data_IF_220665185961
#
_entry.id   IF_220665185961
#
_cell.length_a   1.000
_cell.length_b   1.000
_cell.length_c   1.000
_cell.angle_alpha   90.00
_cell.angle_beta   90.00
_cell.angle_gamma   90.00
#
_symmetry.space_group_name_H-M   'P 1'
#
loop_
_entity.id
_entity.type
_entity.pdbx_description
1 polymer ?
#
# COMPACT_ATOMS: atom_id res chain seq x y z
N UNK A 1 3.77 12.64 -6.01
CA UNK A 1 4.65 11.72 -5.60
C UNK A 1 3.52 10.79 -5.46
N UNK A 2 4.35 9.40 -4.35
CA UNK A 2 3.69 7.92 -4.40
C UNK A 2 2.67 8.21 -3.55
N UNK A 3 2.43 8.84 -2.51
CA UNK A 3 1.17 8.91 -1.74
C UNK A 3 -0.06 9.32 -2.23
N UNK A 4 -0.17 10.41 -2.77
CA UNK A 4 -0.39 11.08 -3.83
C UNK A 4 -1.45 10.07 -4.62
N UNK A 5 -0.71 9.45 -5.67
CA UNK A 5 -0.18 9.21 -6.72
C UNK A 5 -0.96 7.48 -6.97
N UNK A 6 -0.77 7.53 -5.41
CA UNK A 6 -1.20 5.66 -5.46
C UNK A 6 -2.70 6.09 -4.44
N UNK A 7 -3.02 6.96 -3.70
CA UNK A 7 -4.40 7.36 -3.39
C UNK A 7 -5.55 7.31 -4.02
N UNK A 8 -5.34 8.54 -5.36
CA UNK A 8 -5.60 8.56 -6.34
C UNK A 8 -5.95 7.50 -7.11
N UNK A 9 -5.46 6.58 -7.37
CA UNK A 9 -5.60 5.28 -7.94
C UNK A 9 -6.02 4.23 -7.40
N UNK A 10 -6.07 4.42 -5.72
CA UNK A 10 -7.09 3.29 -5.09
C UNK A 10 -8.69 3.87 -4.74
N UNK A 11 -8.75 5.14 -5.01
CA UNK A 11 -10.03 5.55 -5.20
C UNK A 11 -10.63 5.39 -6.37
N UNK A 12 -10.02 5.30 -7.69
CA UNK A 12 -10.61 4.97 -9.03
C UNK A 12 -11.46 4.07 -8.68
N UNK A 13 -12.33 4.34 -9.69
CA UNK A 13 -13.43 3.20 -9.75
C UNK A 13 -12.81 1.98 -10.41
N UNK A 14 -13.56 0.56 -10.43
CA UNK A 14 -12.44 -0.15 -11.06
C UNK A 14 -12.70 -0.09 -12.91
N UNK A 15 -13.83 0.10 -12.97
CA UNK A 15 -13.72 0.51 -14.92
C UNK A 15 -12.63 1.27 -15.49
N UNK A 16 -12.26 2.55 -14.68
CA UNK A 16 -11.15 3.62 -14.81
C UNK A 16 -9.78 3.18 -14.37
N UNK A 17 -9.59 2.36 -13.65
CA UNK A 17 -8.46 1.60 -13.81
C UNK A 17 -7.08 1.88 -14.63
N UNK A 18 -7.43 1.01 -15.98
CA UNK A 18 -6.76 0.74 -16.96
C UNK A 18 -6.15 1.97 -17.19
N UNK A 19 -6.84 3.19 -17.39
CA UNK A 19 -6.44 4.79 -17.96
C UNK A 19 -5.40 5.34 -16.73
N UNK A 20 -5.40 4.96 -15.61
CA UNK A 20 -4.40 5.38 -14.74
C UNK A 20 -3.35 4.85 -13.77
N UNK A 21 -3.28 3.64 -14.53
CA UNK A 21 -2.16 2.47 -14.19
C UNK A 21 -0.60 3.01 -13.91
N UNK A 22 -0.90 4.34 -14.54
CA UNK A 22 0.64 5.08 -14.55
C UNK A 22 0.93 5.88 -13.28
N UNK A 23 0.04 5.69 -12.47
CA UNK A 23 -0.13 6.65 -11.06
C UNK A 23 0.20 5.39 -10.15
N UNK A 24 0.90 4.23 -9.96
CA UNK A 24 0.98 3.20 -9.74
C UNK A 24 3.05 3.10 -9.93
N UNK A 25 3.11 3.34 -11.21
CA UNK A 25 4.46 3.14 -11.74
C UNK A 25 5.42 4.16 -11.80
N UNK A 26 4.96 5.71 -11.80
CA UNK A 26 5.44 7.40 -11.99
C UNK A 26 6.29 7.10 -11.26
N UNK A 27 6.00 7.24 -9.61
CA UNK A 27 6.63 6.66 -8.51
C UNK A 27 8.61 6.21 -8.30
N UNK A 28 8.40 5.40 -9.70
CA UNK A 28 10.13 4.62 -9.65
C UNK A 28 11.00 5.66 -10.55
N UNK A 29 9.98 6.63 -11.42
CA UNK A 29 10.96 7.43 -12.31
C UNK A 29 12.07 8.44 -11.41
N UNK A 30 11.25 8.72 -10.09
CA UNK A 30 12.22 9.42 -8.90
C UNK A 30 12.49 8.83 -8.02
N UNK A 31 12.41 7.45 -7.50
CA UNK A 31 12.09 6.82 -6.32
C UNK A 31 13.55 6.47 -5.50
N UNK A 32 14.41 6.69 -6.58
CA UNK A 32 16.33 6.98 -6.34
C UNK A 32 16.59 7.92 -6.08
N UNK A 33 16.37 8.81 -6.40
CA UNK A 33 16.62 10.31 -6.40
C UNK A 33 16.97 10.64 -5.05
N UNK A 34 16.49 10.27 -3.96
CA UNK A 34 16.53 10.30 -2.79
C UNK A 34 15.95 9.24 -1.82
N UNK A 35 16.13 9.15 -0.58
CA UNK A 35 15.62 8.45 0.37
C UNK A 35 14.32 8.96 1.67
N UNK A 36 13.64 8.75 -0.08
CA UNK A 36 11.92 8.70 0.32
C UNK A 36 11.57 7.55 1.16
N UNK A 37 10.43 8.43 2.15
CA UNK A 37 9.14 7.91 2.51
C UNK A 37 8.06 7.63 2.10
N UNK A 38 7.30 6.38 2.00
CA UNK A 38 6.38 6.44 2.02
C UNK A 38 5.05 6.33 2.62
N UNK A 39 4.58 8.17 2.89
CA UNK A 39 3.89 8.06 3.82
C UNK A 39 2.23 7.87 3.80
N UNK A 40 1.72 7.17 4.58
CA UNK A 40 0.04 7.56 5.10
C UNK A 40 -0.03 7.80 6.06
N UNK A 41 -0.16 8.86 6.87
CA UNK A 41 0.34 10.01 7.71
C UNK A 41 -1.65 10.19 8.25
N UNK A 42 -1.27 11.29 9.45
CA UNK A 42 -2.60 11.72 9.54
C UNK A 42 -3.34 12.32 8.67
N UNK A 43 -2.24 13.39 7.84
CA UNK A 43 -2.93 14.26 6.89
C UNK A 43 -3.29 13.94 5.94
N UNK A 44 -3.43 12.48 5.63
CA UNK A 44 -4.72 11.70 4.48
C UNK A 44 -5.59 10.88 4.89
N UNK A 45 -6.08 11.12 6.23
CA UNK A 45 -7.63 10.60 7.08
C UNK A 45 -8.18 11.71 8.08
N UNK A 46 -7.98 13.07 7.38
CA UNK A 46 -8.41 13.99 8.23
C UNK A 46 -9.15 15.39 7.05
N UNK A 47 -9.66 15.98 7.93
CA UNK A 47 -10.46 17.45 7.14
C UNK A 47 -10.57 16.98 5.83
N UNK A 48 -11.92 15.87 5.75
CA UNK A 48 -13.10 15.57 4.44
C UNK A 48 -12.16 14.79 3.68
N UNK A 49 -11.02 14.16 3.39
CA UNK A 49 -10.12 13.40 3.00
C UNK A 49 -10.56 11.90 2.98
N UNK A 50 -11.90 11.62 4.02
CA UNK A 50 -12.18 10.56 4.18
C UNK A 50 -11.01 9.24 5.22
N UNK A 51 -11.32 8.19 5.65
CA UNK A 51 -10.48 6.87 5.90
C UNK A 51 -9.57 6.37 5.12
N UNK A 52 -8.54 5.42 4.73
CA UNK A 52 -8.73 5.01 3.88
C UNK A 52 -9.30 3.67 3.16
N UNK A 53 -10.10 2.85 4.41
CA UNK A 53 -11.00 1.87 3.61
C UNK A 53 -12.06 2.98 3.11
N UNK A 54 -12.83 3.99 3.35
CA UNK A 54 -13.58 5.05 2.95
C UNK A 54 -13.38 5.53 1.50
N UNK A 55 -12.37 5.49 1.03
CA UNK A 55 -11.86 6.46 -0.09
C UNK A 55 -12.01 4.74 -1.51
N UNK A 56 -11.58 3.19 -0.77
CA UNK A 56 -12.12 2.77 -1.82
C UNK A 56 -13.34 2.08 -2.51
N UNK A 57 -13.63 1.85 -3.87
CA UNK A 57 -14.47 1.95 -4.79
C UNK A 57 -15.27 0.68 -3.94
N UNK A 58 -16.51 0.13 -4.44
CA UNK A 58 -17.14 -0.84 -4.00
C UNK A 58 -17.85 -1.13 -2.56
N UNK A 59 -18.05 -2.27 -2.77
CA UNK A 59 -19.49 -2.71 -1.01
C UNK A 59 -18.06 -3.47 0.01
N UNK A 60 -18.45 -3.21 0.98
CA UNK A 60 -17.79 -3.55 2.00
C UNK A 60 -16.35 -4.34 2.02
N UNK A 61 -16.45 -5.90 1.08
CA UNK A 61 -15.73 -6.90 0.78
C UNK A 61 -14.79 -6.13 0.25
N UNK A 62 -14.67 -5.27 -0.85
CA UNK A 62 -14.06 -4.66 -2.26
C UNK A 62 -13.50 -3.67 -1.29
N UNK A 63 -13.56 -2.79 -0.13
CA UNK A 63 -13.04 -2.03 0.52
C UNK A 63 -12.17 -2.80 0.85
N UNK A 64 -12.38 -3.62 2.18
CA UNK A 64 -11.01 -4.20 2.32
C UNK A 64 -10.16 -4.94 1.32
N UNK A 65 -10.24 -5.24 0.09
CA UNK A 65 -9.78 -5.74 -0.53
C UNK A 65 -8.74 -4.73 -0.84
N UNK A 66 -9.31 -3.70 -1.29
CA UNK A 66 -8.59 -2.29 -1.92
C UNK A 66 -7.21 -2.13 -0.35
N UNK A 67 -7.63 -2.28 0.77
CA UNK A 67 -7.00 -1.80 1.79
C UNK A 67 -5.91 -2.80 1.70
N UNK A 68 -6.23 -4.13 1.75
CA UNK A 68 -5.27 -5.43 1.76
C UNK A 68 -4.29 -5.14 0.34
N UNK A 69 -4.42 -4.60 -0.81
CA UNK A 69 -3.66 -4.16 -1.66
C UNK A 69 -2.64 -3.28 -1.84
N UNK A 70 -3.00 -2.04 -1.05
CA UNK A 70 -2.52 -0.71 -0.89
C UNK A 70 -1.56 -1.29 0.66
N UNK A 71 -1.92 -1.98 1.64
CA UNK A 71 -1.00 -2.80 2.68
C UNK A 71 0.14 -3.21 1.71
N UNK A 72 -0.11 -4.11 1.01
CA UNK A 72 0.78 -4.91 0.68
C UNK A 72 1.87 -4.39 -0.48
N UNK A 73 1.45 -3.11 -1.18
CA UNK A 73 1.70 -2.32 -2.18
C UNK A 73 2.88 -1.23 -1.21
N UNK A 74 2.43 -0.70 -0.43
CA UNK A 74 3.24 -0.35 0.78
C UNK A 74 4.41 -0.91 1.08
N UNK A 75 4.05 -2.14 1.47
CA UNK A 75 5.48 -2.77 2.11
C UNK A 75 6.26 -3.71 1.50
N UNK A 76 5.80 -3.44 0.51
CA UNK A 76 6.99 -4.46 -1.11
C UNK A 76 7.36 -3.38 -2.21
N UNK A 77 6.44 -2.02 -2.32
CA UNK A 77 7.39 -0.82 -2.78
C UNK A 77 9.10 -0.16 -1.91
N UNK A 78 9.70 0.11 -3.10
CA UNK A 78 11.21 0.44 -2.28
C UNK A 78 10.89 1.77 -1.49
N UNK A 79 11.73 1.79 -0.49
CA UNK A 79 11.17 3.44 0.53
C UNK A 79 11.37 3.22 1.88
N UNK A 80 11.20 3.91 2.70
CA UNK A 80 10.75 3.59 4.06
C UNK A 80 9.46 3.53 4.30
N UNK A 81 8.27 2.53 5.11
CA UNK A 81 7.53 2.94 5.73
C UNK A 81 6.65 3.69 6.83
N UNK A 82 5.63 3.93 6.68
CA UNK A 82 5.07 4.73 7.31
C UNK A 82 3.33 4.87 7.40
N UNK A 83 2.68 4.01 8.13
CA UNK A 83 1.12 4.24 8.13
C UNK A 83 1.02 4.63 9.90
N UNK A 84 -0.20 5.18 9.84
CA UNK A 84 -0.68 5.84 11.09
C UNK A 84 -1.57 5.29 11.62
N UNK A 85 -1.80 5.26 12.84
CA UNK A 85 -2.41 4.23 14.15
C UNK A 85 -3.68 4.02 13.24
N UNK A 86 -4.36 3.05 13.97
CA UNK A 86 -5.58 3.08 13.48
C UNK A 86 -5.93 1.62 11.95
N UNK A 87 -4.82 2.22 10.68
CA UNK A 87 -5.02 2.04 9.55
C UNK A 87 -5.06 0.14 9.19
N UNK A 88 -4.17 0.24 10.50
CA UNK A 88 -4.11 -1.62 10.34
C UNK A 88 -5.44 -2.48 10.22
N UNK A 89 -6.41 -2.05 10.90
CA UNK A 89 -8.19 -2.45 11.00
C UNK A 89 -9.23 -1.64 10.50
N UNK A 90 -8.77 -1.09 9.50
CA UNK A 90 -9.37 -0.10 8.41
C UNK A 90 -11.04 0.70 9.18
N UNK A 91 -10.36 1.51 9.90
CA UNK A 91 -11.55 2.51 10.61
C UNK A 91 -12.93 3.09 9.26
N UNK A 92 -13.82 3.24 9.41
CA UNK A 92 -14.90 3.66 8.46
C UNK A 92 -14.63 5.36 8.62
N UNK A 93 -14.34 6.30 9.91
CA UNK A 93 -14.45 7.64 9.97
C UNK A 93 -13.11 7.98 10.04
N UNK A 94 -12.70 9.28 9.57
CA UNK A 94 -11.72 9.84 9.39
C UNK A 94 -10.89 10.28 10.74
N UNK A 95 -10.05 10.27 11.23
CA UNK A 95 -8.95 10.52 12.69
C UNK A 95 -9.37 11.60 12.93
N UNK A 96 -9.96 11.63 14.44
CA UNK A 96 -10.41 12.76 15.25
C UNK A 96 -9.22 13.16 16.61
N UNK A 97 -8.44 13.91 16.58
CA UNK A 97 -7.58 13.82 17.74
C UNK A 97 -8.31 14.11 19.15
N UNK A 98 -9.64 14.52 18.76
CA UNK A 98 -10.30 14.68 20.17
C UNK A 98 -11.30 13.39 20.73
N UNK A 99 -10.90 12.22 19.97
CA UNK A 99 -12.06 11.08 20.19
C UNK A 99 -11.62 9.90 20.23
N UNK A 100 -11.13 8.64 21.30
CA UNK A 100 -10.46 7.79 21.22
C UNK A 100 -10.82 6.67 19.76
N UNK A 101 -9.81 5.96 19.30
CA UNK A 101 -10.15 5.16 18.49
C UNK A 101 -10.89 4.31 18.56
N UNK A 102 -12.04 3.88 17.16
CA UNK A 102 -12.93 2.86 16.82
C UNK A 102 -12.41 1.38 17.03
N UNK A 103 -12.41 0.66 18.66
CA UNK A 103 -11.73 0.17 18.95
C UNK A 103 -12.67 -1.15 19.01
N UNK A 104 -13.86 -1.20 19.25
CA UNK A 104 -14.93 -1.82 19.16
C UNK A 104 -15.21 -2.25 17.28
N UNK A 105 -14.54 -1.57 16.37
CA UNK A 105 -14.47 -2.48 15.62
C UNK A 105 -13.55 -3.66 15.17
N UNK A 106 -12.60 -4.35 16.14
CA UNK A 106 -12.00 -5.66 15.81
C UNK A 106 -13.06 -6.67 16.70
N UNK A 107 -14.27 -6.22 17.23
CA UNK A 107 -15.70 -6.96 17.17
C UNK A 107 -15.96 -7.76 16.32
N UNK A 108 -15.52 -7.12 14.81
CA UNK A 108 -16.10 -7.72 13.52
C UNK A 108 -14.77 -8.26 12.78
N UNK A 109 -15.40 -9.48 12.21
CA UNK A 109 -14.84 -10.36 11.92
C UNK A 109 -13.69 -9.80 10.59
N UNK A 110 -14.54 -8.72 9.59
CA UNK A 110 -13.65 -8.18 8.79
C UNK A 110 -12.43 -7.33 9.02
N UNK A 111 -12.26 -6.69 10.37
CA UNK A 111 -11.33 -5.54 10.62
C UNK A 111 -10.59 -6.51 11.32
N UNK A 112 -10.99 -7.09 11.99
CA UNK A 112 -9.34 -8.50 12.62
C UNK A 112 -9.30 -8.90 11.90
N UNK A 113 -9.61 -9.33 10.72
CA UNK A 113 -8.66 -9.83 9.34
C UNK A 113 -8.23 -9.27 9.21
N UNK A 114 -8.49 -8.05 8.96
CA UNK A 114 -7.34 -6.83 8.52
C UNK A 114 -6.53 -6.96 9.05
N UNK A 115 -6.97 -6.50 10.30
CA UNK A 115 -5.46 -6.26 11.37
C UNK A 115 -4.39 -7.46 11.63
N UNK A 116 -5.04 -8.99 11.48
CA UNK A 116 -4.29 -9.89 11.77
C UNK A 116 -3.36 -10.10 9.98
N UNK A 117 -4.12 -9.96 9.29
CA UNK A 117 -3.07 -9.71 7.45
C UNK A 117 -2.30 -8.37 8.15
N UNK A 118 -2.02 -7.26 8.31
CA UNK A 118 -1.07 -6.19 8.47
C UNK A 118 -0.19 -6.77 9.44
N UNK A 119 -0.41 -7.87 10.66
CA UNK A 119 0.43 -7.56 11.06
C UNK A 119 1.55 -9.13 10.50
N UNK A 120 0.82 -9.55 9.87
CA UNK A 120 1.49 -10.52 9.07
C UNK A 120 2.42 -10.11 7.73
N UNK A 121 1.77 -9.02 7.28
CA UNK A 121 2.73 -8.25 6.15
C UNK A 121 3.99 -7.71 7.25
N UNK A 122 3.83 -6.83 8.12
CA UNK A 122 4.95 -6.94 9.03
C UNK A 122 6.03 -7.76 9.43
N UNK A 123 5.42 -9.22 9.85
CA UNK A 123 6.63 -10.15 9.75
C UNK A 123 6.92 -9.92 8.62
N UNK A 124 6.21 -10.56 7.61
CA UNK A 124 6.68 -10.96 6.39
C UNK A 124 8.34 -9.98 5.85
N UNK A 125 7.98 -8.56 5.87
CA UNK A 125 8.37 -7.58 5.84
C UNK A 125 10.10 -7.39 6.44
N UNK A 126 10.24 -8.00 8.06
CA UNK A 126 10.84 -8.17 8.80
C UNK A 126 11.50 -9.14 8.74
N UNK A 127 11.05 -10.09 8.55
CA UNK A 127 11.58 -11.40 7.69
C UNK A 127 12.31 -11.66 6.57
N UNK A 128 12.07 -10.98 5.61
CA UNK A 128 12.73 -10.74 4.27
C UNK A 128 13.38 -9.64 4.21
N UNK A 129 14.49 -9.91 3.70
CA UNK A 129 15.51 -9.18 3.91
C UNK A 129 15.73 -8.46 2.42
N UNK A 130 15.30 -9.18 1.60
CA UNK A 130 14.93 -8.21 0.31
C UNK A 130 14.11 -7.11 -0.52
N UNK A 131 13.04 -7.02 1.19
CA UNK A 131 12.25 -5.98 1.11
C UNK A 131 12.33 -4.80 1.48
N UNK A 132 13.54 -4.46 2.25
CA UNK A 132 14.29 -3.45 2.88
C UNK A 132 15.60 -3.29 2.90
N UNK A 133 16.65 -4.34 2.66
CA UNK A 133 18.24 -4.24 2.77
C UNK A 133 18.95 -2.89 1.23
N UNK A 134 18.14 -3.14 0.32
CA UNK A 134 18.20 -1.93 -1.01
C UNK A 134 16.94 -1.03 -1.23
N UNK A 135 16.75 -0.85 -0.42
CA UNK A 135 15.55 0.86 -0.68
C UNK A 135 15.44 1.50 -2.01
N UNK A 136 16.94 1.69 -1.96
CA UNK A 136 17.66 2.85 -2.83
C UNK A 136 18.44 2.66 -4.03
N UNK A 137 18.10 1.78 -4.63
CA UNK A 137 18.75 1.24 -6.06
C UNK A 137 17.87 0.05 -6.86
N UNK A 138 18.54 0.88 -7.99
CA UNK A 138 17.61 -0.50 -9.05
C UNK A 138 18.32 -1.31 -8.83
N UNK A 139 19.51 -1.67 -7.84
CA UNK A 139 19.95 -3.51 -7.58
C UNK A 139 18.75 -4.02 -6.90
N UNK A 140 18.26 -3.17 -5.95
CA UNK A 140 16.84 -3.74 -4.86
C UNK A 140 15.74 -3.81 -5.38
N UNK A 141 15.35 -3.65 -6.89
CA UNK A 141 13.98 -3.03 -7.55
C UNK A 141 14.60 -3.37 -8.95
N UNK A 142 13.25 -4.36 -9.70
CA UNK A 142 13.30 -4.46 -10.95
C UNK A 142 11.62 -4.73 -11.32
N UNK A 143 11.35 -4.04 -12.38
CA UNK A 143 10.05 -4.17 -13.07
C UNK A 143 10.45 -5.69 -14.28
N UNK A 144 9.32 -6.63 -13.40
CA UNK A 144 9.28 -7.78 -14.76
C UNK A 144 8.05 -7.53 -15.42
N UNK A 145 6.63 -6.45 -15.26
CA UNK A 145 6.09 -5.86 -15.72
C UNK A 145 5.09 -4.70 -14.76
N UNK A 146 5.59 -3.75 -15.31
CA UNK A 146 5.08 -2.42 -15.87
C UNK A 146 3.37 -1.53 -15.95
N UNK A 147 3.30 -2.46 -17.07
CA UNK A 147 2.28 -1.76 -18.44
C UNK A 147 1.47 -2.88 -18.73
N UNK A 148 1.04 -3.71 -18.02
CA UNK A 148 0.01 -4.17 -17.93
C UNK A 148 -1.56 -3.69 -17.61
N UNK A 149 -1.75 -2.81 -18.24
CA UNK A 149 -2.90 -1.39 -17.59
C UNK A 149 -4.16 -2.22 -17.53
N UNK A 150 -4.37 -3.12 -18.60
CA UNK A 150 -5.53 -3.84 -19.05
C UNK A 150 -6.21 -4.72 -18.35
N UNK A 151 -5.36 -5.35 -17.17
CA UNK A 151 -5.59 -6.33 -16.37
C UNK A 151 -5.50 -5.52 -14.84
N UNK A 152 -4.92 -4.13 -14.96
CA UNK A 152 -4.41 -3.48 -13.79
C UNK A 152 -3.21 -4.35 -13.30
N UNK A 153 -2.69 -4.87 -13.57
CA UNK A 153 -1.34 -6.04 -13.07
C UNK A 153 0.16 -4.78 -12.85
N UNK A 154 0.75 -5.16 -11.72
CA UNK A 154 2.18 -4.83 -11.76
C UNK A 154 2.77 -6.21 -10.84
N UNK A 155 3.87 -6.30 -11.63
CA UNK A 155 4.56 -7.60 -11.00
C UNK A 155 6.29 -6.78 -11.31
N UNK A 156 6.75 -6.77 -10.04
CA UNK A 156 8.26 -6.80 -10.21
C UNK A 156 8.65 -7.65 -8.89
N UNK A 157 10.07 -7.50 -9.09
CA UNK A 157 11.29 -8.08 -8.19
C UNK A 157 12.08 -6.83 -7.46
N UNK A 158 12.05 -7.74 -6.13
CA UNK A 158 12.64 -7.13 -5.08
C UNK A 158 13.90 -7.89 -4.11
N UNK A 159 15.46 -7.18 -4.64
CA UNK A 159 16.20 -8.37 -4.31
C UNK A 159 17.08 -7.58 -3.10
N UNK A 160 17.34 -8.30 -2.25
CA UNK A 160 18.45 -7.58 -1.20
C UNK A 160 20.02 -8.12 -1.19
N UNK A 161 21.07 -7.86 -0.76
CA UNK A 161 22.25 -7.76 -0.55
C UNK A 161 22.57 -9.33 -1.16
N UNK A 162 21.96 -10.18 -0.64
CA UNK A 162 21.93 -11.62 -1.18
C UNK A 162 21.00 -11.79 -2.28
N UNK A 163 21.56 -11.95 -3.44
CA UNK A 163 21.06 -11.63 -4.99
C UNK A 163 20.13 -13.18 -4.88
N UNK A 164 20.34 -14.52 -4.18
CA UNK A 164 20.06 -15.77 -4.66
C UNK A 164 18.16 -15.50 -3.86
N UNK A 165 18.68 -14.47 -3.13
CA UNK A 165 16.69 -14.60 -2.02
C UNK A 165 16.47 -13.29 -2.49
N UNK A 166 15.54 -13.27 -3.67
CA UNK A 166 14.64 -12.44 -4.05
C UNK A 166 13.24 -12.63 -3.62
N UNK A 167 12.33 -11.89 -4.10
CA UNK A 167 10.92 -11.55 -4.02
C UNK A 167 10.20 -11.32 -4.87
N UNK A 168 9.62 -12.28 -5.94
CA UNK A 168 8.56 -11.84 -6.46
C UNK A 168 6.99 -10.96 -6.40
N UNK A 169 6.95 -10.00 -6.78
CA UNK A 169 5.75 -9.26 -6.50
C UNK A 169 4.44 -9.02 -7.30
N UNK A 170 3.53 -9.87 -7.36
CA UNK A 170 2.79 -9.91 -8.33
C UNK A 170 1.02 -9.28 -7.52
N UNK A 171 0.79 -7.54 -8.04
CA UNK A 171 -0.27 -7.01 -7.23
C UNK A 171 -1.24 -7.32 -8.64
N UNK A 172 -2.44 -7.12 -8.18
CA UNK A 172 -4.01 -7.15 -9.40
C UNK A 172 -4.52 -6.40 -8.53
N UNK A 173 -4.84 -5.15 -9.10
CA UNK A 173 -5.86 -4.17 -8.57
C UNK A 173 -6.85 -4.11 -9.00
#
# INVERSE_FOLDING_TARGET
>A
GWMNDTLEYCKTDFPFRPYHHNKLTFSMAYGFSERFILPLSHDEVVHGKRSLMGRMPGDYWRQFAGLRLLALYQITHPGGKLSFMSTEYGPFIEWREYESLEWFLLDYPAHRMHQDYVKRLNRLYQNTPALWQDDHSWEGFHWLDADDSDQCILLFRRTGKEKTKAVTVLLNF
#
